data_IF_482711230420
#
_entry.id   IF_482711230420
#
_cell.length_a   1.000
_cell.length_b   1.000
_cell.length_c   1.000
_cell.angle_alpha   90.00
_cell.angle_beta   90.00
_cell.angle_gamma   90.00
#
_symmetry.space_group_name_H-M   'P 1'
#
loop_
_entity.id
_entity.type
_entity.pdbx_description
1 polymer ?
#
# COMPACT_ATOMS: atom_id res chain seq x y z
N UNK A 1 22.09 -7.49 -30.14
CA UNK A 1 22.74 -7.81 -28.96
C UNK A 1 20.38 -7.17 -28.32
N UNK A 2 20.02 -6.00 -29.05
CA UNK A 2 19.00 -5.48 -28.32
C UNK A 2 18.11 -6.45 -28.60
N UNK A 3 17.56 -7.00 -29.82
CA UNK A 3 16.46 -8.00 -30.20
C UNK A 3 16.63 -9.34 -29.52
N UNK A 4 17.97 -9.90 -29.06
CA UNK A 4 18.32 -11.16 -28.73
C UNK A 4 17.82 -10.78 -26.92
N UNK A 5 18.16 -9.58 -26.29
CA UNK A 5 17.69 -9.41 -25.16
C UNK A 5 16.01 -8.98 -24.66
N UNK A 6 15.19 -8.62 -25.76
CA UNK A 6 13.94 -8.16 -26.13
C UNK A 6 13.37 -9.98 -26.29
N UNK A 7 13.62 -10.89 -26.85
CA UNK A 7 13.38 -12.23 -26.74
C UNK A 7 13.29 -12.75 -25.50
N UNK A 8 14.53 -12.54 -24.76
CA UNK A 8 14.71 -13.17 -23.73
C UNK A 8 14.08 -12.83 -22.38
N UNK A 9 13.77 -11.05 -22.56
CA UNK A 9 13.03 -10.66 -21.65
C UNK A 9 11.25 -11.07 -21.95
N UNK A 10 10.43 -11.27 -23.15
CA UNK A 10 9.64 -11.86 -23.55
C UNK A 10 9.53 -13.35 -23.49
N UNK A 11 10.58 -14.23 -23.05
CA UNK A 11 10.89 -15.63 -22.75
C UNK A 11 10.53 -16.03 -21.60
N UNK A 12 10.96 -14.78 -20.60
CA UNK A 12 11.11 -15.40 -19.08
C UNK A 12 9.35 -14.74 -18.31
N UNK A 13 8.81 -15.30 -18.30
CA UNK A 13 6.96 -14.52 -18.35
C UNK A 13 7.08 -14.16 -16.92
N UNK A 14 7.75 -14.52 -15.99
CA UNK A 14 7.73 -13.67 -14.82
C UNK A 14 8.39 -11.81 -14.94
N UNK A 15 9.35 -11.61 -15.73
CA UNK A 15 9.43 -10.26 -16.01
C UNK A 15 8.22 -9.31 -16.50
N UNK A 16 8.08 -9.78 -17.43
CA UNK A 16 6.98 -9.24 -18.23
C UNK A 16 5.72 -9.02 -17.52
N UNK A 17 4.67 -9.98 -16.58
CA UNK A 17 4.31 -9.94 -15.64
C UNK A 17 3.85 -9.47 -14.52
N UNK A 18 5.27 -9.64 -14.03
CA UNK A 18 5.65 -8.07 -13.05
C UNK A 18 5.69 -6.92 -13.24
N UNK A 19 6.19 -6.71 -13.73
CA UNK A 19 6.66 -5.14 -14.26
C UNK A 19 5.27 -4.87 -14.74
N UNK A 20 4.50 -5.19 -15.74
CA UNK A 20 2.96 -4.79 -16.44
C UNK A 20 2.29 -5.00 -15.95
N UNK A 21 1.88 -6.34 -15.21
CA UNK A 21 0.85 -6.77 -14.24
C UNK A 21 0.08 -6.47 -12.95
N UNK A 22 1.30 -5.98 -12.51
CA UNK A 22 1.09 -5.02 -10.84
C UNK A 22 1.01 -3.34 -11.17
N UNK A 23 1.23 -2.74 -12.34
CA UNK A 23 0.73 -1.52 -12.64
C UNK A 23 -0.43 -1.57 -13.09
N UNK A 24 -0.72 -2.75 -13.78
CA UNK A 24 -2.30 -2.11 -14.54
C UNK A 24 -3.00 -2.72 -13.66
N UNK A 25 -3.14 -3.88 -12.69
CA UNK A 25 -3.96 -4.09 -11.90
C UNK A 25 -4.26 -2.91 -10.80
N UNK A 26 -3.07 -2.07 -9.98
CA UNK A 26 -3.48 -1.37 -9.66
C UNK A 26 -4.20 -0.36 -9.92
N UNK A 27 -3.91 0.21 -11.38
CA UNK A 27 -5.17 0.88 -12.17
C UNK A 27 -6.23 0.03 -11.79
N UNK A 28 -6.76 -0.98 -12.52
CA UNK A 28 -8.06 -1.62 -12.76
C UNK A 28 -8.68 -1.62 -11.46
N UNK A 29 -7.66 -2.19 -9.81
CA UNK A 29 -8.38 -2.47 -9.02
C UNK A 29 -9.04 -1.05 -8.70
N UNK A 30 -8.38 0.21 -8.31
CA UNK A 30 -8.54 1.46 -8.11
C UNK A 30 -9.90 2.50 -8.82
N UNK A 31 -9.42 1.85 -10.30
CA UNK A 31 -10.12 2.50 -11.24
C UNK A 31 -11.76 1.92 -10.94
N UNK A 32 -11.97 0.71 -10.34
CA UNK A 32 -13.11 0.03 -9.96
C UNK A 32 -13.61 0.41 -9.02
N UNK A 33 -13.00 1.39 -8.24
CA UNK A 33 -13.59 1.74 -7.07
C UNK A 33 -14.47 2.72 -7.39
N UNK A 34 -15.35 2.72 -6.71
CA UNK A 34 -16.49 4.03 -7.32
C UNK A 34 -16.05 5.69 -6.45
N UNK A 35 -16.41 6.74 -7.47
CA UNK A 35 -16.23 7.72 -7.52
C UNK A 35 -14.58 8.09 -7.60
N UNK A 36 -13.64 7.01 -7.42
CA UNK A 36 -12.56 7.46 -8.07
C UNK A 36 -11.83 7.88 -9.06
N UNK A 37 -12.41 8.11 -9.99
CA UNK A 37 -12.57 8.93 -11.37
C UNK A 37 -13.64 9.57 -11.36
N UNK A 38 -14.06 10.21 -9.95
CA UNK A 38 -14.95 11.47 -10.17
C UNK A 38 -14.14 12.65 -9.31
N UNK A 39 -14.53 14.12 -9.87
CA UNK A 39 -14.22 15.06 -9.45
C UNK A 39 -14.20 15.51 -8.27
N UNK A 40 -12.86 15.69 -7.09
CA UNK A 40 -12.63 15.91 -5.82
C UNK A 40 -12.29 17.20 -5.14
N UNK A 41 -12.80 17.66 -4.13
CA UNK A 41 -12.79 19.18 -4.05
C UNK A 41 -11.85 19.25 -3.42
N UNK A 42 -10.64 18.01 -2.40
CA UNK A 42 -9.49 17.81 -1.90
C UNK A 42 -8.11 17.82 -3.17
N UNK A 43 -8.76 17.54 -4.52
CA UNK A 43 -7.74 17.52 -5.57
C UNK A 43 -8.18 18.41 -5.77
N UNK A 44 -8.68 19.68 -5.81
CA UNK A 44 -8.62 20.92 -6.38
C UNK A 44 -9.63 20.51 -7.87
N UNK A 45 -10.41 19.94 -7.20
CA UNK A 45 -11.85 19.98 -8.81
C UNK A 45 -10.87 18.42 -9.64
N UNK A 46 -9.65 18.30 -9.36
CA UNK A 46 -9.70 16.64 -10.18
C UNK A 46 -9.77 15.73 -9.54
N UNK A 47 -9.90 14.47 -10.61
CA UNK A 47 -10.29 12.94 -10.28
C UNK A 47 -9.03 12.26 -9.45
N UNK A 48 -9.16 11.62 -8.53
CA UNK A 48 -8.01 10.97 -7.72
C UNK A 48 -7.52 9.70 -8.77
N UNK A 49 -8.03 9.15 -9.69
CA UNK A 49 -7.55 7.77 -10.88
C UNK A 49 -6.56 8.55 -11.50
N UNK A 50 -6.92 9.63 -12.40
CA UNK A 50 -5.86 10.39 -13.41
C UNK A 50 -4.44 11.11 -12.38
N UNK A 51 -5.04 11.71 -11.73
CA UNK A 51 -3.88 12.42 -10.68
C UNK A 51 -3.33 11.42 -9.58
N UNK A 52 -3.50 10.52 -9.13
CA UNK A 52 -2.54 10.28 -8.29
C UNK A 52 -2.23 8.31 -8.68
N UNK A 53 -3.22 7.85 -8.33
CA UNK A 53 -3.23 6.82 -8.73
C UNK A 53 -2.34 6.28 -10.27
N UNK A 54 -2.69 7.05 -11.60
CA UNK A 54 -2.51 6.05 -12.44
C UNK A 54 -0.79 6.92 -12.68
N UNK A 55 -0.12 8.11 -12.33
CA UNK A 55 1.30 8.58 -12.37
C UNK A 55 2.06 7.73 -10.92
N UNK A 56 1.34 7.10 -9.91
CA UNK A 56 1.94 6.68 -9.15
C UNK A 56 2.20 5.12 -9.66
N UNK A 57 1.18 4.81 -10.54
CA UNK A 57 1.50 3.02 -11.24
C UNK A 57 2.32 3.30 -12.11
N UNK A 58 2.59 4.45 -12.68
CA UNK A 58 3.96 4.26 -13.77
C UNK A 58 5.40 4.91 -13.02
N UNK A 59 5.06 5.50 -11.76
CA UNK A 59 6.33 5.26 -10.94
C UNK A 59 6.82 4.50 -10.62
N UNK A 60 5.86 3.37 -10.02
CA UNK A 60 6.13 1.57 -9.55
C UNK A 60 6.49 1.31 -10.41
N UNK A 61 6.13 1.20 -11.82
CA UNK A 61 6.64 0.44 -12.59
C UNK A 61 7.92 0.83 -13.28
N UNK A 62 8.27 2.21 -13.29
CA UNK A 62 9.49 2.29 -13.55
C UNK A 62 10.31 2.10 -12.44
N UNK A 63 10.47 2.24 -11.64
CA UNK A 63 10.98 1.71 -10.35
C UNK A 63 10.86 0.32 -10.38
N UNK A 64 10.34 -0.62 -10.53
CA UNK A 64 10.49 -1.92 -10.54
C UNK A 64 11.50 -2.58 -11.83
N UNK A 65 11.52 -1.48 -12.91
CA UNK A 65 12.14 -2.04 -13.91
C UNK A 65 13.51 -1.27 -13.45
N UNK A 66 13.78 -0.17 -13.10
CA UNK A 66 14.93 0.13 -13.20
C UNK A 66 15.77 -0.66 -12.22
N UNK A 67 14.95 -0.57 -10.85
CA UNK A 67 15.56 -1.14 -9.29
C UNK A 67 15.68 -2.68 -9.56
N UNK A 68 14.45 -3.38 -9.50
CA UNK A 68 14.86 -4.85 -9.50
C UNK A 68 14.94 -5.15 -10.50
N UNK A 69 14.00 -5.56 -11.79
CA UNK A 69 14.35 -6.22 -12.92
C UNK A 69 15.85 -6.16 -13.72
N UNK A 70 15.82 -4.70 -13.49
CA UNK A 70 17.44 -4.56 -14.70
C UNK A 70 19.00 -5.10 -13.73
N UNK A 71 19.25 -4.99 -12.81
CA UNK A 71 20.00 -5.33 -12.20
C UNK A 71 19.89 -6.90 -11.99
N UNK A 72 18.65 -7.32 -11.75
CA UNK A 72 18.96 -8.84 -11.34
C UNK A 72 19.07 -9.79 -12.65
N UNK A 73 18.35 -9.05 -13.63
CA UNK A 73 18.59 -9.78 -14.78
C UNK A 73 20.28 -9.85 -15.32
N UNK A 74 20.90 -8.60 -14.96
CA UNK A 74 22.72 -8.42 -15.27
C UNK A 74 23.21 -9.49 -13.88
N UNK A 75 22.67 -10.04 -13.04
CA UNK A 75 23.36 -10.14 -11.56
C UNK A 75 22.70 -11.86 -12.03
N UNK A 76 21.55 -12.57 -12.74
CA UNK A 76 21.74 -13.47 -12.88
C UNK A 76 22.41 -13.92 -14.23
N UNK A 77 23.07 -13.20 -15.17
CA UNK A 77 23.58 -13.20 -16.30
C UNK A 77 25.52 -13.48 -15.85
N UNK A 78 26.17 -12.88 -14.21
CA UNK A 78 26.85 -12.94 -14.03
C UNK A 78 27.29 -14.37 -13.09
N UNK A 79 26.07 -14.87 -12.86
CA UNK A 79 25.85 -16.35 -11.79
C UNK A 79 25.98 -17.34 -12.88
N UNK A 80 25.47 -17.19 -13.84
CA UNK A 80 25.60 -18.19 -14.89
C UNK A 80 27.05 -18.12 -16.11
N UNK A 81 27.70 -17.10 -15.84
CA UNK A 81 28.87 -17.11 -15.90
C UNK A 81 28.94 -16.57 -17.99
N UNK A 82 27.75 -15.80 -18.54
CA UNK A 82 27.47 -15.41 -19.72
C UNK A 82 28.24 -14.03 -19.65
N UNK A 83 28.54 -13.38 -18.72
CA UNK A 83 29.64 -12.13 -18.97
C UNK A 83 30.61 -12.22 -19.03
N UNK A 84 31.36 -13.77 -18.29
CA UNK A 84 32.35 -13.87 -18.79
C UNK A 84 32.72 -14.96 -19.84
N UNK A 85 32.24 -15.63 -20.37
CA UNK A 85 31.58 -15.90 -22.04
C UNK A 85 31.63 -15.18 -22.76
N UNK A 86 30.93 -13.35 -22.56
CA UNK A 86 30.84 -12.64 -23.16
C UNK A 86 32.58 -11.54 -23.41
N UNK A 87 32.75 -11.44 -22.55
CA UNK A 87 34.43 -10.86 -22.14
C UNK A 87 35.21 -11.79 -22.93
N UNK A 88 34.99 -12.80 -23.50
CA UNK A 88 36.02 -13.67 -24.47
C UNK A 88 35.44 -13.05 -26.15
N UNK A 89 34.37 -12.61 -26.28
CA UNK A 89 34.22 -12.29 -27.36
C UNK A 89 34.35 -10.54 -27.74
N UNK A 90 34.51 -10.34 -29.17
CA UNK A 90 34.52 -8.78 -30.10
C UNK A 90 33.51 -8.04 -28.93
N UNK A 91 32.26 -8.43 -28.31
CA UNK A 91 31.33 -7.47 -28.22
C UNK A 91 31.64 -7.04 -26.75
N UNK A 92 31.74 -5.68 -26.62
CA UNK A 92 32.16 -4.74 -25.11
C UNK A 92 31.22 -4.64 -24.10
N UNK A 93 31.07 -5.01 -22.65
CA UNK A 93 30.33 -4.74 -21.76
C UNK A 93 29.44 -4.13 -21.92
N UNK A 94 29.32 -2.50 -22.43
CA UNK A 94 28.57 -1.39 -22.52
C UNK A 94 27.45 -1.79 -23.84
N UNK A 95 27.63 -2.87 -24.33
CA UNK A 95 26.78 -2.82 -25.15
C UNK A 95 25.53 -3.93 -25.20
N UNK A 96 26.00 -4.37 -23.55
CA UNK A 96 25.09 -5.40 -23.11
C UNK A 96 23.96 -4.87 -22.46
N UNK A 97 24.80 -3.86 -21.31
CA UNK A 97 23.96 -2.86 -21.03
C UNK A 97 22.99 -1.72 -21.55
N UNK A 98 23.65 -1.02 -22.66
CA UNK A 98 23.07 -0.19 -23.50
C UNK A 98 21.74 -1.32 -24.13
N UNK A 99 22.31 -2.63 -24.52
CA UNK A 99 20.38 -3.28 -24.89
C UNK A 99 19.76 -3.63 -23.61
N UNK A 100 19.97 -3.98 -22.76
CA UNK A 100 19.32 -3.86 -21.35
C UNK A 100 18.19 -2.80 -21.16
N UNK A 101 19.28 -1.78 -20.90
CA UNK A 101 18.65 -0.33 -21.23
C UNK A 101 17.40 0.12 -22.01
N UNK A 102 17.62 -0.25 -23.29
CA UNK A 102 16.89 -0.16 -24.25
C UNK A 102 15.09 -1.10 -24.10
N UNK A 103 15.70 -2.10 -23.61
CA UNK A 103 15.04 -2.86 -23.37
C UNK A 103 13.78 -2.69 -22.47
N UNK A 104 14.66 -1.96 -21.23
CA UNK A 104 13.62 -1.76 -20.38
C UNK A 104 12.79 -0.51 -20.59
N UNK A 105 13.96 0.65 -21.18
CA UNK A 105 12.91 1.78 -21.39
C UNK A 105 11.59 1.46 -22.73
N UNK A 106 11.57 0.42 -23.60
CA UNK A 106 10.82 0.08 -24.15
C UNK A 106 9.86 -0.43 -23.66
N UNK A 107 9.79 -1.53 -22.57
CA UNK A 107 9.47 -1.70 -21.54
C UNK A 107 8.07 -0.56 -21.13
N UNK A 108 9.01 0.12 -20.08
CA UNK A 108 8.40 0.92 -19.95
C UNK A 108 6.98 1.80 -20.73
N UNK A 109 7.70 2.09 -22.05
CA UNK A 109 6.85 2.74 -22.50
C UNK A 109 5.64 1.81 -22.86
N UNK A 110 5.84 0.64 -23.33
CA UNK A 110 4.68 -0.33 -23.60
C UNK A 110 3.32 0.12 -22.23
N UNK A 111 4.05 -0.19 -21.22
CA UNK A 111 3.62 -0.45 -19.63
C UNK A 111 2.52 0.77 -19.78
N UNK A 112 3.32 1.97 -20.38
CA UNK A 112 2.39 4.07 -19.96
C UNK A 112 1.06 3.17 -21.00
N UNK A 113 1.55 2.74 -22.06
CA UNK A 113 0.48 2.60 -23.15
C UNK A 113 -0.34 1.97 -22.89
N UNK A 114 -0.31 0.57 -21.90
CA UNK A 114 -1.14 -0.46 -21.36
C UNK A 114 -1.86 0.13 -20.11
N UNK A 115 -1.58 1.55 -19.48
CA UNK A 115 -1.75 1.65 -18.13
C UNK A 115 -2.70 3.08 -18.84
N UNK A 116 -2.18 3.69 -19.32
CA UNK A 116 -3.33 4.88 -19.73
C UNK A 116 -4.23 4.48 -21.09
N UNK A 117 -4.00 3.33 -21.65
CA UNK A 117 -4.82 3.10 -22.57
C UNK A 117 -6.15 2.54 -22.14
N UNK A 118 -5.83 1.31 -21.13
CA UNK A 118 -6.67 0.57 -20.48
C UNK A 118 -7.53 1.42 -19.60
N UNK A 119 -6.77 2.69 -18.74
CA UNK A 119 -6.98 3.44 -18.17
C UNK A 119 -8.55 4.15 -18.72
N UNK A 120 -8.06 4.84 -20.12
CA UNK A 120 -9.21 5.34 -20.63
C UNK A 120 -10.30 4.52 -21.69
N UNK A 121 -10.07 3.45 -21.76
CA UNK A 121 -11.07 2.49 -22.59
C UNK A 121 -11.68 1.66 -21.22
N UNK A 122 -11.27 1.52 -20.21
CA UNK A 122 -11.88 0.84 -19.73
C UNK A 122 -12.53 0.72 -18.50
N UNK A 123 -12.31 2.53 -17.66
CA UNK A 123 -11.91 3.31 -17.19
C UNK A 123 -12.66 4.65 -16.70
N UNK A 124 -12.29 4.97 -18.63
CA UNK A 124 -13.03 6.23 -18.78
C UNK A 124 -12.09 7.34 -18.01
N UNK A 125 -10.77 7.29 -17.85
CA UNK A 125 -9.67 8.28 -17.49
C UNK A 125 -9.21 9.34 -18.48
N UNK A 126 -9.54 10.34 -17.84
CA UNK A 126 -8.43 11.56 -18.49
C UNK A 126 -7.39 11.46 -19.21
N UNK A 127 -7.34 11.82 -19.97
CA UNK A 127 -5.92 11.85 -20.43
C UNK A 127 -5.20 12.87 -20.07
N UNK A 128 -3.79 12.93 -19.92
CA UNK A 128 -2.31 14.24 -19.52
C UNK A 128 -3.30 15.30 -20.39
N UNK A 129 -3.43 16.55 -20.11
CA UNK A 129 -3.73 17.73 -20.81
C UNK A 129 -2.51 18.06 -21.68
N UNK A 130 -1.36 17.89 -20.82
CA UNK A 130 -0.16 18.29 -21.41
C UNK A 130 0.52 17.02 -21.70
N UNK A 131 0.69 16.02 -23.26
CA UNK A 131 1.39 15.09 -23.34
C UNK A 131 2.95 14.98 -23.41
N UNK A 132 3.23 16.05 -24.36
CA UNK A 132 5.17 16.37 -23.93
C UNK A 132 5.68 16.39 -22.61
N UNK A 133 4.77 17.41 -22.08
CA UNK A 133 5.34 17.29 -20.63
C UNK A 133 5.36 16.15 -20.06
N UNK A 134 4.41 15.65 -19.73
CA UNK A 134 4.18 14.00 -19.63
C UNK A 134 5.06 13.07 -19.83
N UNK A 135 5.59 13.05 -21.32
CA UNK A 135 6.63 12.43 -21.90
C UNK A 135 8.20 12.64 -21.29
N UNK A 136 8.08 14.29 -21.47
CA UNK A 136 9.57 14.67 -20.39
C UNK A 136 9.61 14.18 -19.51
N UNK A 137 8.67 14.07 -18.03
CA UNK A 137 8.95 14.00 -16.84
C UNK A 137 8.84 12.33 -17.25
N UNK A 138 8.25 11.57 -17.67
CA UNK A 138 8.61 10.16 -17.96
C UNK A 138 9.94 10.11 -18.43
N UNK A 139 10.29 10.43 -19.01
CA UNK A 139 11.95 9.99 -19.93
C UNK A 139 12.79 10.83 -18.51
N UNK A 140 12.93 11.59 -18.51
CA UNK A 140 13.60 12.50 -16.84
C UNK A 140 13.55 11.34 -16.06
N UNK A 141 12.40 10.61 -15.77
CA UNK A 141 12.24 9.95 -14.43
C UNK A 141 12.67 8.89 -14.66
N UNK A 142 12.66 7.99 -15.75
CA UNK A 142 13.56 6.92 -16.77
C UNK A 142 14.63 7.27 -16.54
N UNK A 143 14.55 8.07 -16.92
CA UNK A 143 16.71 8.52 -17.21
C UNK A 143 17.20 8.31 -15.77
N UNK A 144 16.90 9.44 -14.54
CA UNK A 144 17.07 9.32 -13.98
C UNK A 144 17.06 8.21 -12.88
N UNK A 145 16.32 7.31 -12.80
CA UNK A 145 16.17 6.43 -12.25
C UNK A 145 17.63 4.76 -12.90
N UNK A 146 17.29 5.39 -14.18
CA UNK A 146 18.16 3.98 -14.93
C UNK A 146 19.85 4.50 -15.05
N UNK A 147 20.04 5.70 -14.09
CA UNK A 147 21.61 6.40 -14.67
C UNK A 147 22.01 6.81 -12.97
N UNK A 148 21.31 5.65 -11.58
CA UNK A 148 21.46 5.61 -10.61
C UNK A 148 21.53 4.74 -10.20
N UNK A 149 22.85 4.75 -10.30
CA UNK A 149 23.82 3.22 -8.89
C UNK A 149 22.50 2.64 -8.10
N UNK A 150 22.76 1.31 -8.23
CA UNK A 150 21.96 0.48 -6.96
C UNK A 150 22.01 1.84 -5.78
N UNK A 151 23.21 1.88 -5.21
CA UNK A 151 23.15 2.60 -4.19
C UNK A 151 22.82 4.10 -4.49
N UNK A 152 22.97 5.22 -5.50
CA UNK A 152 22.62 5.95 -5.42
C UNK A 152 21.00 6.39 -5.41
N UNK A 153 20.18 4.85 -5.75
CA UNK A 153 18.58 4.53 -6.02
C UNK A 153 18.31 4.37 -4.80
N UNK A 154 18.68 3.70 -3.69
CA UNK A 154 18.20 3.09 -3.19
C UNK A 154 18.19 4.54 -1.95
N UNK A 155 19.53 5.48 -1.66
CA UNK A 155 19.68 6.42 -1.22
C UNK A 155 18.49 7.71 -1.76
N UNK A 156 18.32 7.90 -3.08
CA UNK A 156 17.25 9.02 -3.26
C UNK A 156 15.79 8.30 -3.41
N UNK A 157 15.63 6.90 -3.15
CA UNK A 157 13.83 6.68 -3.01
C UNK A 157 14.16 6.65 -1.36
N UNK A 158 14.81 6.66 -0.36
CA UNK A 158 14.77 6.39 1.19
C UNK A 158 14.72 8.44 1.10
N UNK A 159 15.58 9.46 0.56
CA UNK A 159 15.31 10.54 0.74
C UNK A 159 13.90 11.55 0.21
N UNK A 160 13.58 10.84 -0.88
CA UNK A 160 12.26 10.97 -1.16
C UNK A 160 11.11 11.20 -0.32
N UNK A 161 10.99 9.44 0.20
CA UNK A 161 10.22 9.35 1.03
C UNK A 161 10.36 9.67 2.38
N UNK A 162 11.62 9.93 2.88
CA UNK A 162 11.55 11.35 3.79
C UNK A 162 11.33 12.70 4.12
N UNK A 163 11.50 13.01 2.77
CA UNK A 163 10.41 14.44 2.54
C UNK A 163 9.38 14.86 2.04
N UNK A 164 8.92 13.78 1.45
CA UNK A 164 7.66 13.20 0.96
C UNK A 164 6.84 13.24 1.91
N UNK A 165 7.54 12.44 3.28
CA UNK A 165 6.49 11.73 4.59
C UNK A 165 6.07 10.35 3.83
N UNK A 166 6.47 9.90 3.32
CA UNK A 166 5.51 8.56 2.60
C UNK A 166 6.23 7.33 3.72
N UNK A 167 6.20 6.75 3.63
CA UNK A 167 6.35 4.95 4.54
C UNK A 167 7.18 4.71 4.45
N UNK A 168 7.73 4.40 5.52
CA UNK A 168 9.25 3.48 5.56
C UNK A 168 8.97 2.65 4.64
N UNK A 169 8.78 1.68 4.86
CA UNK A 169 8.33 0.58 4.64
C UNK A 169 8.25 0.39 2.65
N UNK A 170 8.13 1.45 2.08
CA UNK A 170 7.89 1.81 0.87
C UNK A 170 9.48 2.02 0.08
N UNK A 171 10.47 2.70 1.11
CA UNK A 171 11.77 1.99 0.95
C UNK A 171 12.47 0.72 0.76
N UNK A 172 11.71 -0.30 1.37
CA UNK A 172 12.13 -1.60 1.91
C UNK A 172 12.31 -2.09 0.62
N UNK A 173 11.86 -2.33 -0.82
CA UNK A 173 12.49 -3.07 -1.78
C UNK A 173 13.41 -2.50 -2.79
N UNK A 174 14.33 -1.57 -2.21
CA UNK A 174 15.82 -1.02 -2.48
C UNK A 174 16.83 -1.87 -2.14
N UNK A 175 16.61 -2.36 -1.09
CA UNK A 175 17.34 -2.87 -0.06
C UNK A 175 18.09 -4.57 -0.86
N UNK A 176 17.16 -4.73 -1.01
CA UNK A 176 17.86 -6.82 -1.43
C UNK A 176 18.98 -6.09 -2.15
N UNK A 177 18.91 -5.26 -3.76
CA UNK A 177 20.06 -5.04 -4.32
C UNK A 177 21.22 -4.50 -3.97
N UNK A 178 21.04 -3.59 -2.75
CA UNK A 178 22.67 -3.36 -1.59
C UNK A 178 22.78 -4.37 -0.87
N UNK A 179 22.20 -5.23 -0.77
CA UNK A 179 22.64 -6.49 0.01
C UNK A 179 23.61 -7.50 -0.94
N UNK A 180 22.61 -7.74 -2.18
CA UNK A 180 23.95 -8.81 -3.16
C UNK A 180 24.88 -7.58 -3.61
N UNK A 181 25.05 -6.34 -3.85
CA UNK A 181 26.17 -5.56 -4.15
C UNK A 181 26.90 -5.83 -3.04
N UNK A 182 26.50 -5.59 -1.96
CA UNK A 182 27.08 -5.91 -0.66
C UNK A 182 28.00 -7.45 -0.42
N UNK A 183 27.43 -8.70 -0.95
CA UNK A 183 27.55 -9.87 -0.73
C UNK A 183 28.86 -10.33 -1.75
N UNK A 184 28.31 -9.44 -2.81
CA UNK A 184 29.20 -9.77 -3.74
C UNK A 184 30.96 -9.09 -3.53
N UNK A 185 30.99 -8.00 -2.78
CA UNK A 185 32.12 -7.06 -2.23
C UNK A 185 32.69 -8.11 -1.20
N UNK A 186 31.98 -8.89 -0.10
CA UNK A 186 32.55 -9.32 0.67
C UNK A 186 32.95 -10.72 0.35
N UNK A 187 32.65 -11.67 -0.78
CA UNK A 187 33.32 -12.35 -2.11
C UNK A 187 34.04 -12.35 -2.16
N UNK A 188 34.29 -11.28 -2.86
CA UNK A 188 35.40 -10.62 -3.79
C UNK A 188 36.66 -10.05 -2.83
N UNK A 189 36.48 -9.84 -1.72
CA UNK A 189 36.82 -9.11 -0.92
C UNK A 189 36.73 -9.71 0.54
N UNK A 190 37.89 -10.73 1.13
CA UNK A 190 37.17 -11.34 2.52
C UNK A 190 37.30 -10.20 3.56
N UNK A 191 36.83 -10.18 4.48
CA UNK A 191 36.62 -9.22 5.69
C UNK A 191 37.55 -9.33 6.37
N UNK A 192 37.69 -8.25 7.06
CA UNK A 192 39.09 -8.03 7.93
C UNK A 192 39.40 -9.71 8.82
N UNK A 193 40.55 -9.75 9.22
CA UNK A 193 40.22 -10.95 9.93
C UNK A 193 39.20 -11.33 11.55
N UNK A 194 39.09 -10.05 11.91
CA UNK A 194 37.90 -10.16 13.16
C UNK A 194 36.66 -9.90 12.46
N UNK A 195 36.15 -9.43 11.31
CA UNK A 195 35.09 -9.11 10.99
C UNK A 195 34.53 -10.75 9.93
N UNK A 196 35.28 -11.49 10.01
CA UNK A 196 35.04 -12.78 8.50
C UNK A 196 33.60 -13.66 9.43
N UNK A 197 33.20 -13.52 10.59
CA UNK A 197 31.82 -13.77 10.72
C UNK A 197 31.12 -13.36 10.23
N UNK A 198 30.86 -12.09 9.78
CA UNK A 198 29.74 -11.11 9.66
C UNK A 198 29.19 -11.95 7.90
N UNK A 199 29.98 -12.35 7.21
CA UNK A 199 29.06 -13.17 5.72
C UNK A 199 28.75 -14.97 6.19
N UNK A 200 28.85 -15.04 7.53
CA UNK A 200 28.55 -16.24 8.09
C UNK A 200 27.51 -16.65 8.87
N UNK A 201 26.90 -17.67 9.40
CA UNK A 201 25.66 -18.30 9.61
C UNK A 201 25.15 -17.30 11.31
N UNK A 202 26.15 -16.56 11.62
CA UNK A 202 25.66 -16.41 12.58
C UNK A 202 25.05 -14.78 12.54
N UNK A 203 25.18 -14.24 11.47
CA UNK A 203 24.28 -12.67 11.34
C UNK A 203 23.05 -13.64 10.35
N UNK A 204 23.34 -14.45 9.61
CA UNK A 204 21.50 -15.35 9.53
C UNK A 204 20.72 -15.57 10.42
N UNK A 205 21.26 -16.13 11.78
CA UNK A 205 20.62 -16.20 12.76
C UNK A 205 20.25 -15.17 13.96
N UNK A 206 21.16 -14.11 13.78
CA UNK A 206 20.70 -13.15 14.40
C UNK A 206 20.06 -12.32 13.98
N UNK A 207 19.87 -11.99 12.43
CA UNK A 207 18.29 -11.22 11.39
C UNK A 207 17.93 -12.11 11.33
N UNK A 208 17.32 -13.67 11.68
CA UNK A 208 16.35 -14.45 11.66
C UNK A 208 15.92 -14.32 13.57
N UNK A 209 16.37 -14.07 14.41
CA UNK A 209 16.09 -13.76 15.84
C UNK A 209 15.42 -12.35 15.76
N UNK A 210 16.28 -11.19 15.30
CA UNK A 210 15.53 -10.04 15.20
C UNK A 210 14.15 -10.01 14.80
N UNK A 211 14.07 -10.72 13.34
CA UNK A 211 13.15 -10.45 12.28
C UNK A 211 11.60 -11.45 12.44
N UNK A 212 12.00 -12.49 12.98
CA UNK A 212 10.90 -13.17 13.33
C UNK A 212 9.72 -13.17 14.12
N UNK A 213 9.95 -12.41 14.97
CA UNK A 213 9.13 -11.81 16.77
C UNK A 213 8.33 -10.40 15.57
N UNK A 214 8.91 -9.74 14.72
CA UNK A 214 8.16 -8.68 14.08
C UNK A 214 7.26 -9.18 12.71
N UNK A 215 7.66 -10.63 12.34
CA UNK A 215 6.57 -11.38 11.53
C UNK A 215 5.46 -12.14 11.44
N UNK A 216 5.79 -12.66 12.47
CA UNK A 216 5.76 -14.08 13.00
C UNK A 216 4.66 -13.96 14.29
N UNK A 217 3.78 -14.08 14.96
CA UNK A 217 3.00 -14.67 15.95
C UNK A 217 3.55 -15.35 17.56
N UNK A 218 5.07 -15.05 17.13
CA UNK A 218 5.81 -16.11 18.17
C UNK A 218 5.46 -16.27 19.90
N UNK A 219 5.01 -14.78 20.18
CA UNK A 219 4.27 -14.57 21.33
C UNK A 219 3.05 -15.03 21.84
N UNK A 220 2.54 -15.17 23.05
CA UNK A 220 1.54 -15.77 23.40
C UNK A 220 1.00 -14.04 23.62
N UNK A 221 -0.42 -14.33 23.40
CA UNK A 221 -1.05 -12.81 23.42
C UNK A 221 -1.03 -12.33 24.61
N UNK A 222 -1.16 -13.42 25.75
CA UNK A 222 -1.29 -12.49 27.53
C UNK A 222 0.22 -12.15 27.38
N UNK A 223 1.33 -12.56 26.97
CA UNK A 223 2.89 -11.66 27.22
C UNK A 223 2.83 -10.54 26.65
N UNK A 224 1.90 -10.15 25.39
CA UNK A 224 2.27 -8.95 24.61
C UNK A 224 0.95 -7.83 25.51
N UNK A 225 0.30 -8.42 26.49
CA UNK A 225 -0.23 -7.31 27.46
C UNK A 225 0.66 -6.59 28.35
N UNK A 226 1.23 -8.02 28.84
CA UNK A 226 2.27 -7.64 30.03
C UNK A 226 3.45 -6.73 29.57
N UNK A 227 4.11 -7.16 28.32
CA UNK A 227 5.10 -5.95 27.36
C UNK A 227 4.71 -5.48 25.72
N UNK A 228 4.35 -4.64 26.36
CA UNK A 228 3.66 -4.06 25.01
C UNK A 228 5.27 -3.68 24.42
N UNK A 229 5.87 -3.10 24.78
CA UNK A 229 6.84 -2.54 24.17
C UNK A 229 8.07 -3.88 23.31
N UNK A 230 7.47 -5.38 23.60
CA UNK A 230 8.15 -6.18 23.11
C UNK A 230 7.64 -6.78 21.47
N UNK A 231 9.26 -7.04 20.66
CA UNK A 231 8.92 -6.83 19.25
C UNK A 231 7.22 -8.00 18.84
N UNK A 232 6.72 -7.37 18.22
CA UNK A 232 5.83 -8.22 17.75
C UNK A 232 5.27 -7.91 15.94
N UNK A 233 4.08 -8.51 15.32
CA UNK A 233 3.62 -8.25 13.94
C UNK A 233 2.78 -7.28 14.57
N UNK A 234 3.16 -6.01 14.18
CA UNK A 234 2.07 -4.60 14.24
C UNK A 234 0.64 -4.53 14.00
N UNK A 235 0.48 -5.41 12.58
CA UNK A 235 -0.98 -5.45 11.73
C UNK A 235 -1.24 -6.72 12.56
N UNK A 236 -0.66 -7.72 12.60
CA UNK A 236 -1.68 -9.03 13.23
C UNK A 236 -2.04 -8.56 15.22
N UNK A 237 -1.69 -8.03 15.47
CA UNK A 237 -1.62 -7.34 16.87
C UNK A 237 -2.84 -6.25 17.03
N UNK A 238 -2.83 -5.59 15.99
CA UNK A 238 -3.98 -4.74 15.79
C UNK A 238 -5.97 -5.08 15.51
N UNK A 239 -5.54 -6.61 14.88
CA UNK A 239 -6.55 -7.70 14.76
C UNK A 239 -6.85 -8.63 16.17
N UNK A 240 -6.16 -8.16 17.12
CA UNK A 240 -6.76 -9.06 18.51
C UNK A 240 -7.90 -8.10 18.33
N UNK A 241 -9.26 -8.38 18.75
CA UNK A 241 -10.05 -7.97 19.32
C UNK A 241 -11.21 -7.49 18.74
N UNK A 242 -10.83 -7.90 17.20
CA UNK A 242 -11.96 -7.26 15.75
C UNK A 242 -13.23 -8.30 16.55
N UNK A 243 -13.17 -9.59 16.98
CA UNK A 243 -14.74 -10.16 17.09
C UNK A 243 -15.12 -9.48 18.01
N UNK A 244 -14.70 -9.39 19.38
CA UNK A 244 -14.94 -8.47 20.08
C UNK A 244 -15.93 -6.99 20.12
N UNK A 245 -14.83 -6.24 19.19
CA UNK A 245 -15.33 -5.18 18.77
C UNK A 245 -16.57 -5.36 18.03
N UNK A 246 -16.91 -6.47 17.07
CA UNK A 246 -17.93 -6.69 16.25
C UNK A 246 -19.22 -6.82 17.33
N UNK A 247 -19.10 -8.14 18.45
CA UNK A 247 -19.72 -8.42 19.65
C UNK A 247 -20.45 -6.98 20.23
N UNK A 248 -19.43 -6.18 20.84
CA UNK A 248 -20.24 -4.87 21.44
C UNK A 248 -20.40 -4.41 20.94
N UNK A 249 -20.50 -3.65 19.42
CA UNK A 249 -21.28 -3.15 18.56
C UNK A 249 -22.25 -4.01 18.27
N UNK A 250 -22.69 -4.91 18.31
CA UNK A 250 -23.89 -5.66 18.02
C UNK A 250 -24.82 -5.69 19.29
N UNK A 251 -23.94 -5.84 20.50
CA UNK A 251 -24.97 -5.83 22.21
C UNK A 251 -25.37 -4.48 21.71
N UNK A 252 -24.42 -3.12 21.55
CA UNK A 252 -25.58 -1.76 21.71
C UNK A 252 -26.43 -1.75 20.66
N UNK A 253 -26.11 -2.09 19.51
CA UNK A 253 -27.23 -2.15 18.57
C UNK A 253 -28.34 -2.90 18.55
N UNK A 254 -28.54 -4.09 19.46
CA UNK A 254 -29.50 -4.74 19.81
C UNK A 254 -30.27 -4.03 20.63
N UNK A 255 -30.27 -3.27 21.42
CA UNK A 255 -30.44 -2.41 22.78
C UNK A 255 -31.11 -1.36 22.33
N UNK A 256 -30.92 -0.93 20.80
CA UNK A 256 -31.98 -0.16 20.26
C UNK A 256 -33.39 -0.66 19.93
N UNK A 257 -34.37 0.38 20.20
CA UNK A 257 -36.01 0.15 19.84
C UNK A 257 -36.00 -0.25 18.71
N UNK A 258 -36.73 -1.22 18.02
CA UNK A 258 -36.68 -2.18 16.61
C UNK A 258 -36.48 -0.74 15.31
N UNK A 259 -37.63 -0.02 15.93
CA UNK A 259 -37.80 1.51 15.13
C UNK A 259 -36.97 2.52 14.76
N UNK A 260 -36.19 2.46 15.82
CA UNK A 260 -34.87 3.48 15.76
C UNK A 260 -33.31 2.23 14.96
N UNK A 261 -33.49 0.99 14.97
CA UNK A 261 -32.26 0.39 14.58
C UNK A 261 -32.09 0.18 13.27
N UNK A 262 -33.45 0.09 12.38
CA UNK A 262 -33.38 -0.05 11.06
C UNK A 262 -33.35 1.77 10.35
N UNK A 263 -32.96 2.57 11.33
CA UNK A 263 -33.14 4.17 10.96
C UNK A 263 -31.56 4.45 11.53
N UNK A 264 -30.93 3.58 11.72
CA UNK A 264 -29.16 3.40 12.34
C UNK A 264 -27.99 3.20 11.73
N UNK A 265 -27.26 4.34 11.28
CA UNK A 265 -26.11 3.60 9.96
C UNK A 265 -24.97 3.20 11.36
N UNK A 266 -24.31 2.70 10.63
CA UNK A 266 -23.07 1.92 11.27
C UNK A 266 -21.87 2.85 10.56
N UNK A 267 -20.99 3.91 11.69
CA UNK A 267 -20.20 4.43 10.99
C UNK A 267 -18.71 3.99 11.77
N UNK A 268 -17.80 3.99 11.17
CA UNK A 268 -16.25 4.18 12.23
C UNK A 268 -15.21 5.17 11.65
N UNK A 269 -14.57 5.42 12.94
CA UNK A 269 -13.51 6.37 12.17
C UNK A 269 -12.38 6.33 11.78
N UNK A 270 -12.08 4.67 11.31
CA UNK A 270 -10.98 4.30 10.49
C UNK A 270 -11.57 3.09 9.97
N UNK A 271 -10.76 3.03 8.78
CA UNK A 271 -10.94 1.57 7.89
C UNK A 271 -10.33 0.34 8.73
N UNK A 272 -9.49 0.42 9.55
CA UNK A 272 -9.64 -0.71 10.55
C UNK A 272 -10.85 -1.20 11.32
N UNK A 273 -11.93 -0.63 11.76
CA UNK A 273 -12.68 -0.47 13.03
C UNK A 273 -13.90 -1.12 11.54
N UNK A 274 -14.04 -0.18 10.43
CA UNK A 274 -14.63 -0.36 9.40
C UNK A 274 -14.34 -1.96 8.80
N UNK A 275 -13.26 -2.43 8.66
CA UNK A 275 -12.80 -3.57 8.28
C UNK A 275 -13.40 -4.93 8.98
N UNK A 276 -13.38 -4.67 10.40
CA UNK A 276 -13.63 -5.42 11.78
C UNK A 276 -15.40 -5.59 11.33
N UNK A 277 -15.66 -4.90 11.31
CA UNK A 277 -17.27 -4.22 11.09
C UNK A 277 -18.10 -5.33 10.02
N UNK A 278 -17.23 -5.16 8.54
CA UNK A 278 -17.47 -5.40 7.62
C UNK A 278 -16.96 -7.12 7.61
N UNK A 279 -16.21 -7.43 8.32
CA UNK A 279 -15.83 -8.73 7.86
C UNK A 279 -16.60 -10.19 9.39
N UNK A 280 -16.87 -9.10 10.18
CA UNK A 280 -17.25 -10.06 11.49
C UNK A 280 -18.99 -9.39 11.93
N UNK A 281 -19.36 -8.37 11.64
CA UNK A 281 -20.51 -7.95 11.87
C UNK A 281 -21.90 -8.35 11.23
N UNK A 282 -21.64 -9.06 10.32
CA UNK A 282 -22.65 -10.17 9.56
C UNK A 282 -22.78 -11.14 10.45
N UNK A 283 -22.40 -11.78 10.58
CA UNK A 283 -22.25 -12.74 11.64
C UNK A 283 -23.30 -12.65 12.98
N UNK A 284 -23.24 -11.40 13.36
CA UNK A 284 -24.33 -10.66 14.35
C UNK A 284 -25.40 -10.19 13.96
N UNK A 285 -25.50 -10.28 12.75
CA UNK A 285 -26.48 -9.25 12.07
C UNK A 285 -26.22 -7.71 12.20
N UNK A 286 -25.57 -6.92 12.53
CA UNK A 286 -24.81 -5.88 11.85
C UNK A 286 -25.29 -5.40 10.40
N UNK A 287 -25.81 -3.94 10.36
CA UNK A 287 -25.86 -3.55 9.21
C UNK A 287 -24.25 -3.52 8.79
N UNK A 288 -24.43 -3.02 7.35
CA UNK A 288 -22.71 -2.82 6.47
C UNK A 288 -22.42 -1.13 7.60
N UNK A 289 -20.98 -1.44 7.62
CA UNK A 289 -20.21 -0.32 8.21
C UNK A 289 -20.01 0.61 7.21
N UNK A 290 -20.30 2.08 7.38
CA UNK A 290 -19.64 3.03 6.60
C UNK A 290 -18.06 3.35 7.17
N UNK A 291 -17.62 3.95 6.56
CA UNK A 291 -16.25 5.06 7.17
C UNK A 291 -15.62 6.03 5.69
N UNK A 292 -15.65 7.00 6.53
CA UNK A 292 -14.63 8.37 5.76
C UNK A 292 -13.99 7.95 5.30
N UNK A 293 -12.83 7.08 6.18
CA UNK A 293 -11.10 6.49 5.61
C UNK A 293 -10.90 6.11 4.73
N UNK A 294 -9.62 6.93 4.30
CA UNK A 294 -9.36 6.68 2.80
C UNK A 294 -10.05 6.15 2.02
N UNK A 295 -9.80 4.40 1.43
CA UNK A 295 -10.48 4.10 0.35
C UNK A 295 -11.90 3.29 0.81
N UNK A 296 -12.55 3.16 2.16
CA UNK A 296 -13.53 2.94 2.62
C UNK A 296 -14.92 3.82 1.91
N UNK A 297 -14.11 5.26 1.89
CA UNK A 297 -15.29 6.20 2.08
C UNK A 297 -15.83 6.13 0.17
N UNK A 298 -15.23 5.11 -0.36
CA UNK A 298 -15.71 5.40 -2.12
C UNK A 298 -16.71 4.06 -2.23
N UNK A 299 -16.85 2.87 -0.90
CA UNK A 299 -17.76 1.82 -1.55
C UNK A 299 -19.21 2.17 -0.59
N UNK A 300 -19.89 3.57 0.02
CA UNK A 300 -20.85 3.81 0.02
C UNK A 300 -21.17 4.65 1.18
N UNK A 301 -22.09 5.09 1.32
CA UNK A 301 -22.74 5.97 2.14
C UNK A 301 -23.62 5.75 3.20
N UNK A 302 -24.02 6.17 3.95
CA UNK A 302 -25.37 5.66 4.85
C UNK A 302 -26.48 6.07 3.82
N UNK A 303 -27.87 5.27 3.84
CA UNK A 303 -29.09 5.66 3.32
C UNK A 303 -29.57 6.95 4.32
N UNK A 304 -30.04 7.49 3.25
CA UNK A 304 -30.84 8.89 3.96
C UNK A 304 -32.46 9.00 4.82
N UNK A 305 -32.51 7.46 4.99
CA UNK A 305 -33.56 6.95 5.64
C UNK A 305 -32.85 7.35 7.12
N UNK A 306 -31.76 6.91 7.17
CA UNK A 306 -30.52 6.87 8.66
C UNK A 306 -30.58 8.00 9.68
N UNK A 307 -31.49 8.48 10.13
CA UNK A 307 -31.55 9.65 10.86
C UNK A 307 -30.37 9.63 12.85
N UNK A 308 -29.93 8.18 12.69
CA UNK A 308 -29.18 8.34 13.71
C UNK A 308 -28.13 7.31 13.28
N UNK A 309 -26.88 7.32 14.06
CA UNK A 309 -25.38 6.99 14.11
C UNK A 309 -24.87 6.22 14.74
N UNK A 310 -24.23 5.10 14.89
CA UNK A 310 -23.30 4.30 15.76
C UNK A 310 -22.30 4.60 15.35
N UNK A 311 -21.32 5.82 15.50
CA UNK A 311 -20.34 5.90 15.42
C UNK A 311 -19.26 5.34 16.37
N UNK A 312 -18.58 4.50 15.64
CA UNK A 312 -17.30 3.25 16.15
C UNK A 312 -15.83 4.26 16.19
N UNK A 313 -15.35 4.89 17.04
CA UNK A 313 -13.87 5.44 17.04
C UNK A 313 -13.88 6.58 18.21
N UNK A 314 -12.64 7.06 18.16
CA UNK A 314 -12.21 8.09 19.49
C UNK A 314 -13.04 9.21 19.34
N UNK A 315 -13.01 10.04 18.36
CA UNK A 315 -13.70 11.65 18.05
C UNK A 315 -14.78 11.12 16.98
N UNK A 316 -15.91 11.53 17.22
CA UNK A 316 -17.02 11.74 16.25
C UNK A 316 -16.77 13.32 15.87
N UNK A 317 -15.68 13.90 15.70
CA UNK A 317 -15.99 15.81 15.46
C UNK A 317 -16.31 16.01 14.57
N UNK A 318 -16.18 15.21 13.22
CA UNK A 318 -16.36 15.63 11.87
C UNK A 318 -17.85 15.35 11.95
N UNK A 319 -19.03 14.42 12.52
CA UNK A 319 -20.28 14.17 12.43
C UNK A 319 -20.85 14.83 13.71
N UNK A 320 -20.42 15.58 14.61
CA UNK A 320 -20.90 16.15 15.94
C UNK A 320 -21.53 17.08 15.63
N UNK A 321 -21.64 17.88 14.93
CA UNK A 321 -21.74 19.14 14.02
C UNK A 321 -22.95 19.06 13.25
N UNK A 322 -23.43 18.06 13.04
CA UNK A 322 -24.82 17.63 12.10
C UNK A 322 -25.35 17.08 13.26
N UNK A 323 -25.56 16.48 14.39
CA UNK A 323 -26.29 15.88 15.04
C UNK A 323 -26.89 16.53 16.24
N UNK A 324 -28.18 16.91 16.69
CA UNK A 324 -28.60 16.77 18.10
C UNK A 324 -27.93 16.75 18.75
N UNK A 325 -27.76 15.49 19.00
CA UNK A 325 -26.97 14.82 20.09
C UNK A 325 -25.85 13.82 19.89
N UNK A 326 -24.47 13.64 20.82
CA UNK A 326 -23.63 12.98 20.62
C UNK A 326 -23.30 12.20 22.23
N UNK A 327 -23.82 11.06 22.40
CA UNK A 327 -23.45 10.22 23.68
C UNK A 327 -22.48 8.98 23.32
N UNK A 328 -21.40 8.48 24.23
CA UNK A 328 -21.28 7.24 24.79
C UNK A 328 -22.47 6.23 25.21
N UNK A 329 -22.48 5.38 24.63
CA UNK A 329 -23.41 4.57 24.60
C UNK A 329 -23.11 3.03 25.20
N UNK A 330 -21.54 2.90 24.84
CA UNK A 330 -20.74 1.68 24.81
C UNK A 330 -19.47 1.85 24.77
N UNK A 331 -18.19 0.99 25.34
CA UNK A 331 -17.11 0.78 24.35
C UNK A 331 -16.59 -0.26 23.93
N UNK A 332 -15.53 -0.68 23.31
CA UNK A 332 -15.28 -1.92 23.13
C UNK A 332 -14.33 -2.70 23.97
N UNK A 333 -14.37 -3.60 24.63
CA UNK A 333 -13.59 -4.55 25.64
C UNK A 333 -12.86 -5.60 24.68
N UNK A 334 -11.40 -5.55 24.65
CA UNK A 334 -11.35 -7.15 24.09
C UNK A 334 -11.02 -7.63 25.19
N UNK A 335 -11.37 -8.95 24.87
CA UNK A 335 -11.40 -9.95 26.13
C UNK A 335 -9.77 -10.47 26.61
N UNK A 336 -8.75 -9.96 25.77
CA UNK A 336 -7.36 -10.50 26.20
C UNK A 336 -6.49 -9.09 26.82
N UNK A 337 -7.38 -7.78 27.10
CA UNK A 337 -6.89 -6.85 26.87
C UNK A 337 -5.77 -6.01 26.23
N UNK A 338 -5.69 -6.55 25.33
CA UNK A 338 -4.39 -6.03 24.51
C UNK A 338 -4.34 -4.56 23.92
N UNK A 339 -3.56 -3.93 24.10
CA UNK A 339 -2.93 -2.64 23.84
C UNK A 339 -3.22 -2.17 22.45
N UNK A 340 -4.11 -2.49 22.31
CA UNK A 340 -4.04 -2.10 20.56
C UNK A 340 -5.42 -1.20 20.46
N UNK A 341 -5.48 -0.53 19.00
CA UNK A 341 -6.63 0.70 18.44
C UNK A 341 -8.00 0.52 18.73
N UNK A 342 -8.29 -1.23 19.21
CA UNK A 342 -10.00 -1.26 19.18
C UNK A 342 -10.15 -1.43 20.58
N UNK A 343 -9.06 -1.69 21.46
CA UNK A 343 -9.19 -1.62 22.64
C UNK A 343 -10.04 -0.12 23.50
N UNK A 344 -10.62 -0.63 24.00
CA UNK A 344 -11.49 1.06 24.67
C UNK A 344 -12.13 1.57 24.02
N UNK A 345 -12.14 1.53 22.47
CA UNK A 345 -12.54 2.39 21.75
C UNK A 345 -14.26 2.61 21.67
N UNK A 346 -14.64 3.90 22.22
CA UNK A 346 -16.06 4.18 22.01
C UNK A 346 -16.94 3.84 21.05
N UNK A 347 -18.22 3.76 21.53
CA UNK A 347 -19.12 3.84 20.87
C UNK A 347 -20.06 4.92 20.95
N UNK A 348 -19.92 5.88 20.05
CA UNK A 348 -21.28 6.69 20.11
C UNK A 348 -22.85 6.76 19.51
N UNK A 349 -24.02 7.12 20.33
CA UNK A 349 -24.85 7.25 19.47
C UNK A 349 -24.95 8.69 19.13
N UNK A 350 -25.19 9.45 17.58
CA UNK A 350 -25.37 10.60 17.36
C UNK A 350 -27.50 10.34 16.88
N UNK A 351 -27.77 11.10 17.19
CA UNK A 351 -28.98 11.46 17.03
C UNK A 351 -29.71 12.75 16.46
N UNK A 352 -30.49 12.72 15.78
CA UNK A 352 -31.27 14.34 15.04
C UNK A 352 -30.49 14.67 14.03
N UNK A 353 -30.12 13.95 12.86
CA UNK A 353 -29.20 14.47 11.64
C UNK A 353 -30.14 15.18 11.21
N UNK A 354 -29.15 16.52 11.10
CA UNK A 354 -29.46 18.38 10.51
C UNK A 354 -29.75 18.39 9.20
N UNK A 355 -29.42 17.43 8.13
CA UNK A 355 -29.07 17.36 7.14
C UNK A 355 -29.27 15.68 6.12
N UNK A 356 -29.16 15.57 4.83
CA UNK A 356 -29.17 14.40 4.61
C UNK A 356 -27.53 13.72 4.09
N UNK A 357 -27.90 12.82 3.67
CA UNK A 357 -26.34 11.93 3.92
C UNK A 357 -25.54 12.33 2.64
N UNK A 358 -26.39 12.42 1.30
CA UNK A 358 -26.36 13.00 0.42
C UNK A 358 -24.80 14.66 0.49
N UNK A 359 -25.56 15.39 1.14
CA UNK A 359 -25.18 16.57 1.80
C UNK A 359 -23.42 16.47 2.39
N UNK A 360 -24.17 15.86 3.39
CA UNK A 360 -22.87 15.84 4.76
C UNK A 360 -21.90 14.40 4.26
N UNK A 361 -21.89 13.35 3.66
CA UNK A 361 -21.01 12.45 3.42
C UNK A 361 -19.75 13.02 2.53
N UNK A 362 -19.75 13.72 1.83
CA UNK A 362 -18.44 14.20 0.81
C UNK A 362 -17.87 15.00 1.89
N UNK A 363 -18.25 15.58 2.98
CA UNK A 363 -17.20 15.87 3.54
C UNK A 363 -16.80 15.86 4.89
N UNK A 364 -17.09 13.77 4.84
CA UNK A 364 -16.61 13.28 5.99
C UNK A 364 -15.56 12.16 5.37
N UNK A 365 -14.98 12.94 4.13
CA UNK A 365 -13.64 12.50 3.41
C UNK A 365 -12.21 12.36 4.02
N UNK A 366 -11.82 11.61 4.57
CA UNK A 366 -10.35 11.27 5.05
C UNK A 366 -9.53 10.96 4.21
N UNK A 367 -8.55 11.01 3.62
CA UNK A 367 -7.19 10.48 3.10
C UNK A 367 -5.92 10.51 4.16
N UNK A 368 -6.17 11.29 4.97
CA UNK A 368 -4.64 11.09 5.65
C UNK A 368 -4.86 10.16 6.82
N UNK A 369 -3.32 10.29 7.03
CA UNK A 369 -3.02 8.53 7.48
C UNK A 369 -3.23 8.52 8.79
#
# INVERSE_FOLDING_TARGET
MTAVEAKLFLRDPGAPITALGIPLALVLVFGLMPGTNQPSAELGGHAALPTLIAPMAVAILIGMLAVMLFPAAVATYREKGVLKRLSASPVPPGRLLAAQLLVNLAAVAVAILLVVGAGRIALGMALPVNLGWFAAVVLLGALALFSVGALRTAVGVVALFLVANGRFYYAAGTFPILWAAAAVHLQDRRPALWWRWVPTWPVFVLSALYSLPYALPVWPVQWLVEHPEAPHPAYATEEVGWPDLAEAVAGVYRLLPPGERTRTALVTAGYWAGGALDRYGPEFGLPEAYSGSRGLWYFGRPPDSADAVLFVGADPAKLTPHFRSARIIGRVENHLRVPNASEHLPIWLLTGRTQSWSVLWPQQKDLKA
#
